data_IF_081632714930
#
_entry.id   IF_081632714930
#
_cell.length_a   1.000
_cell.length_b   1.000
_cell.length_c   1.000
_cell.angle_alpha   90.00
_cell.angle_beta   90.00
_cell.angle_gamma   90.00
#
_symmetry.space_group_name_H-M   'P 1'
#
loop_
_entity.id
_entity.type
_entity.pdbx_description
1 polymer ?
#
# COMPACT_ATOMS: atom_id res chain seq x y z
N UNK A 1 -12.18 26.48 22.61
CA UNK A 1 -12.54 25.54 21.00
C UNK A 1 -11.33 24.91 20.88
N UNK A 2 -11.36 23.69 21.08
CA UNK A 2 -10.15 22.68 19.99
C UNK A 2 -9.91 23.21 19.38
N UNK A 3 -8.86 23.54 18.49
CA UNK A 3 -8.37 23.77 17.18
C UNK A 3 -7.98 22.10 16.05
N UNK A 4 -8.51 21.60 15.86
CA UNK A 4 -8.31 20.50 15.30
C UNK A 4 -7.01 20.76 14.46
N UNK A 5 -6.19 20.21 15.24
CA UNK A 5 -4.75 19.93 14.58
C UNK A 5 -5.25 19.13 13.19
N UNK A 6 -4.29 19.39 12.26
CA UNK A 6 -4.56 18.57 11.07
C UNK A 6 -3.61 17.55 11.34
N UNK A 7 -4.26 16.15 10.88
CA UNK A 7 -4.01 15.08 10.49
C UNK A 7 -2.60 14.98 9.66
N UNK A 8 -1.85 14.90 9.94
CA UNK A 8 -0.28 13.90 9.72
C UNK A 8 -0.48 12.29 9.95
N UNK A 9 0.73 11.95 8.20
CA UNK A 9 0.73 10.65 8.14
C UNK A 9 2.13 10.49 7.81
N UNK A 10 3.09 10.23 8.55
CA UNK A 10 4.54 10.02 8.52
C UNK A 10 5.08 8.74 8.00
N UNK A 11 5.88 8.54 6.51
CA UNK A 11 5.97 7.13 6.49
C UNK A 11 7.38 6.51 6.71
N UNK A 12 7.34 5.47 7.93
CA UNK A 12 8.86 5.11 8.92
C UNK A 12 9.46 4.66 8.06
N UNK A 13 10.63 4.61 8.22
CA UNK A 13 12.39 4.08 7.51
C UNK A 13 11.92 4.43 5.59
N UNK A 14 11.61 5.85 5.92
CA UNK A 14 11.24 6.88 4.48
C UNK A 14 12.73 6.44 3.42
N UNK A 15 13.65 6.36 4.22
CA UNK A 15 14.96 6.67 3.45
C UNK A 15 15.22 4.81 3.12
N UNK A 16 15.00 3.73 3.28
CA UNK A 16 14.87 2.57 2.49
C UNK A 16 13.95 2.44 1.67
N UNK A 17 12.69 3.46 1.37
CA UNK A 17 11.97 3.51 0.55
C UNK A 17 12.47 4.32 -0.54
N UNK A 18 13.05 5.00 -0.24
CA UNK A 18 13.54 5.95 -1.22
C UNK A 18 14.38 5.80 -2.07
N UNK A 19 15.90 4.57 -1.38
CA UNK A 19 16.35 3.60 -1.93
C UNK A 19 15.88 2.84 -2.90
N UNK A 20 15.06 1.85 -2.56
CA UNK A 20 14.50 0.83 -3.18
C UNK A 20 13.45 1.92 -4.86
N UNK A 21 12.75 2.90 -4.36
CA UNK A 21 12.39 4.01 -5.01
C UNK A 21 13.27 4.72 -6.65
N UNK A 22 14.07 4.40 -5.74
CA UNK A 22 15.79 5.29 -7.06
C UNK A 22 15.96 4.23 -7.99
N UNK A 23 16.22 2.85 -7.53
CA UNK A 23 16.21 1.98 -8.39
C UNK A 23 15.37 1.47 -9.41
N UNK A 24 14.03 1.53 -8.80
CA UNK A 24 12.60 1.26 -9.55
C UNK A 24 12.61 0.10 -8.34
N UNK A 25 10.88 0.51 -7.19
CA UNK A 25 10.98 -0.83 -6.28
C UNK A 25 10.22 -1.71 -6.62
N UNK A 26 10.04 -2.86 -6.56
CA UNK A 26 9.14 -4.34 -7.41
C UNK A 26 8.82 -4.88 -6.37
N UNK A 27 7.49 -5.50 -6.48
CA UNK A 27 6.82 -5.76 -5.13
C UNK A 27 6.99 -7.65 -6.11
N UNK A 28 7.35 -8.53 -5.28
CA UNK A 28 6.62 -10.17 -5.94
C UNK A 28 5.28 -10.20 -5.44
N UNK A 29 4.76 -10.91 -6.05
CA UNK A 29 2.84 -11.61 -6.16
C UNK A 29 3.00 -13.13 -6.42
N UNK A 30 2.47 -13.65 -5.50
CA UNK A 30 2.10 -14.97 -5.46
C UNK A 30 1.32 -15.78 -5.74
N UNK A 31 0.39 -16.81 -5.84
CA UNK A 31 -0.76 -17.30 -5.78
C UNK A 31 -1.25 -16.93 -4.51
N UNK A 32 -0.44 -17.64 -3.71
CA UNK A 32 -0.83 -18.38 -2.06
C UNK A 32 -0.91 -16.66 -1.37
N UNK A 33 -0.05 -15.46 -2.01
CA UNK A 33 -0.04 -13.95 -1.45
C UNK A 33 0.98 -13.95 -0.84
N UNK A 34 1.60 -12.84 -1.01
CA UNK A 34 3.72 -12.19 -0.30
C UNK A 34 3.50 -11.09 -0.11
N UNK A 35 3.74 -11.14 1.49
CA UNK A 35 3.94 -9.52 1.86
C UNK A 35 4.60 -8.83 1.09
N UNK A 36 4.76 -7.52 1.37
CA UNK A 36 5.45 -6.29 0.78
C UNK A 36 7.00 -6.49 1.90
N UNK A 37 7.72 -6.25 0.64
CA UNK A 37 9.14 -5.49 1.03
C UNK A 37 9.84 -4.09 0.74
N UNK A 38 9.62 -3.13 0.97
CA UNK A 38 9.90 -2.92 2.58
C UNK A 38 7.99 -2.82 3.13
N UNK A 39 8.06 -3.34 4.28
CA UNK A 39 6.68 -3.63 4.82
C UNK A 39 6.06 -1.41 4.86
N UNK A 40 4.89 -1.21 4.74
CA UNK A 40 4.42 0.22 4.67
C UNK A 40 3.94 0.30 6.45
N UNK A 41 4.57 1.12 6.85
CA UNK A 41 4.38 1.27 8.05
C UNK A 41 4.25 2.86 8.20
N UNK A 42 3.27 3.46 9.07
CA UNK A 42 2.75 5.33 9.38
C UNK A 42 2.75 5.08 10.88
N UNK A 43 3.53 6.48 10.78
CA UNK A 43 2.76 7.25 12.24
C UNK A 43 1.81 8.21 11.91
N UNK A 44 1.10 8.39 12.51
CA UNK A 44 -0.15 8.56 12.25
C UNK A 44 -0.07 9.94 13.84
N UNK A 45 -0.27 11.28 13.57
CA UNK A 45 -0.57 12.55 14.70
C UNK A 45 -2.21 13.28 13.96
N UNK A 46 -2.43 13.80 15.01
CA UNK A 46 -3.30 15.28 15.31
C UNK A 46 -5.08 14.45 14.67
N UNK A 47 -5.16 13.13 15.16
CA UNK A 47 -6.69 12.82 15.28
C UNK A 47 -6.93 13.21 16.89
N UNK A 48 -8.70 13.42 16.83
CA UNK A 48 -9.28 13.50 18.11
C UNK A 48 -8.73 12.14 19.07
N UNK A 49 -8.60 12.36 19.95
CA UNK A 49 -8.12 11.08 20.88
C UNK A 49 -9.56 10.53 21.56
N UNK A 50 -10.70 10.95 21.15
CA UNK A 50 -12.28 9.90 21.72
C UNK A 50 -12.76 9.86 20.52
N UNK A 51 -12.21 10.17 19.30
CA UNK A 51 -13.27 9.74 17.97
C UNK A 51 -12.66 8.35 17.72
N UNK A 52 -13.35 7.50 16.97
CA UNK A 52 -13.15 6.16 16.81
C UNK A 52 -12.81 6.26 14.78
N UNK A 53 -11.68 5.82 14.90
CA UNK A 53 -11.17 5.28 13.11
C UNK A 53 -11.22 4.35 12.64
N UNK A 54 -11.06 4.20 11.15
CA UNK A 54 -10.97 2.90 10.25
C UNK A 54 -9.67 3.10 10.05
N UNK A 55 -8.69 2.79 9.89
CA UNK A 55 -7.29 2.74 9.26
C UNK A 55 -7.03 1.53 8.24
N UNK A 56 -6.61 2.06 6.84
CA UNK A 56 -7.17 1.18 5.88
C UNK A 56 -5.80 1.47 4.95
N UNK A 57 -5.88 0.44 3.61
CA UNK A 57 -4.61 0.90 2.63
C UNK A 57 -5.26 0.03 1.40
N UNK A 58 -5.40 0.78 0.24
CA UNK A 58 -5.67 0.09 -0.97
C UNK A 58 -4.64 0.39 -1.90
N UNK A 59 -4.39 -0.24 -3.10
CA UNK A 59 -3.22 -0.37 -4.26
C UNK A 59 -3.87 0.25 -5.34
N UNK A 60 -3.89 1.01 -6.00
CA UNK A 60 -3.85 1.95 -7.30
C UNK A 60 -3.21 1.74 -8.16
N UNK A 61 -3.84 1.37 -9.73
CA UNK A 61 -2.89 1.37 -10.99
C UNK A 61 -2.44 3.10 -11.24
N UNK A 62 -1.03 2.94 -11.23
CA UNK A 62 -0.61 4.36 -11.44
C UNK A 62 -0.61 5.13 -13.36
N UNK A 63 -0.79 4.15 -14.06
CA UNK A 63 -0.97 4.35 -15.43
C UNK A 63 -1.75 2.84 -16.39
N UNK A 64 -2.33 3.39 -17.33
CA UNK A 64 -2.70 2.04 -18.06
C UNK A 64 -1.74 1.58 -19.31
N UNK A 65 -0.32 1.14 -18.42
CA UNK A 65 1.14 0.32 -19.22
C UNK A 65 0.72 -0.47 -19.10
N UNK A 66 1.57 -1.97 -19.48
CA UNK A 66 1.88 -2.98 -18.93
C UNK A 66 3.74 -2.70 -19.50
N UNK A 67 4.52 -3.51 -19.01
CA UNK A 67 5.93 -3.17 -18.72
C UNK A 67 6.35 -4.15 -19.09
N UNK A 68 7.72 -4.15 -19.80
CA UNK A 68 8.78 -5.44 -19.63
C UNK A 68 10.08 -4.78 -18.91
N UNK A 69 11.02 -5.84 -18.27
CA UNK A 69 12.48 -5.47 -18.20
C UNK A 69 13.35 -5.71 -19.22
N UNK A 70 14.27 -4.65 -20.16
CA UNK A 70 15.11 -4.87 -20.67
C UNK A 70 16.49 -5.40 -20.35
N UNK A 71 16.78 -6.37 -20.01
CA UNK A 71 18.15 -7.02 -18.93
C UNK A 71 18.84 -6.61 -20.10
N UNK A 72 19.53 -5.81 -20.98
CA UNK A 72 20.52 -5.62 -21.81
C UNK A 72 21.14 -4.19 -21.73
N UNK A 73 20.14 -3.56 -21.39
CA UNK A 73 19.64 -2.11 -20.89
C UNK A 73 19.30 -1.55 -19.47
N UNK A 74 19.44 -3.04 -18.71
CA UNK A 74 18.59 -3.10 -17.45
C UNK A 74 17.72 -1.81 -16.96
N UNK A 75 17.19 -1.96 -17.89
CA UNK A 75 15.48 -0.89 -18.07
C UNK A 75 13.84 -1.35 -18.21
N UNK A 76 13.35 -0.62 -17.78
CA UNK A 76 11.79 -1.15 -17.83
C UNK A 76 11.79 -0.20 -18.80
N UNK A 77 10.83 -0.68 -19.87
CA UNK A 77 9.73 -0.07 -21.09
C UNK A 77 8.80 -0.28 -20.79
N UNK A 78 7.95 0.08 -21.56
CA UNK A 78 5.99 0.35 -22.02
C UNK A 78 6.40 -1.07 -23.02
N UNK A 79 5.51 -2.57 -22.78
CA UNK A 79 5.06 -2.89 -23.79
C UNK A 79 3.73 -3.01 -24.20
N UNK A 80 2.94 -2.84 -23.98
CA UNK A 80 1.69 -2.20 -24.56
C UNK A 80 0.73 -1.71 -23.22
N UNK A 81 -0.68 -1.75 -23.73
CA UNK A 81 -1.67 -1.23 -22.73
C UNK A 81 -1.46 -2.74 -21.68
N UNK A 82 -2.31 -1.61 -20.60
CA UNK A 82 -2.54 -2.39 -19.18
C UNK A 82 -3.80 -3.31 -19.45
N UNK A 83 -3.41 -4.81 -18.62
CA UNK A 83 -4.61 -5.94 -18.59
C UNK A 83 -6.09 -5.05 -17.93
N UNK A 84 -6.71 -5.66 -18.41
CA UNK A 84 -8.05 -5.54 -17.73
C UNK A 84 -8.19 -5.43 -15.97
N UNK A 85 -8.76 -4.17 -15.49
CA UNK A 85 -8.28 -4.01 -13.82
C UNK A 85 -9.73 -4.98 -13.58
N UNK A 86 -9.19 -4.95 -12.16
CA UNK A 86 -9.47 -6.64 -11.20
C UNK A 86 -10.45 -5.49 -10.26
N UNK A 87 -11.05 -6.40 -9.49
CA UNK A 87 -12.05 -5.60 -8.72
C UNK A 87 -11.09 -5.37 -7.60
N UNK A 88 -11.36 -3.62 -6.90
CA UNK A 88 -10.72 -2.94 -5.90
C UNK A 88 -10.81 -3.89 -4.80
N UNK A 89 -10.20 -3.90 -4.21
CA UNK A 89 -9.59 -4.70 -2.42
C UNK A 89 -8.82 -3.62 -1.49
N UNK A 90 -9.49 -3.18 -0.27
CA UNK A 90 -9.26 -2.32 0.54
C UNK A 90 -8.85 -3.45 1.58
N UNK A 91 -7.58 -3.31 1.84
CA UNK A 91 -6.97 -3.82 3.53
C UNK A 91 -7.36 -3.38 4.31
N UNK A 92 -8.32 -3.35 5.18
CA UNK A 92 -9.04 -2.79 6.63
C UNK A 92 -7.89 -3.43 7.57
N UNK A 93 -6.96 -1.81 8.59
CA UNK A 93 -6.26 -2.73 9.66
C UNK A 93 -6.65 -3.35 10.55
N UNK A 94 -6.06 -4.97 11.45
CA UNK A 94 -7.22 -5.96 12.48
C UNK A 94 -7.55 -4.79 13.53
N UNK A 95 -6.98 -3.86 13.89
CA UNK A 95 -7.03 -2.77 15.10
C UNK A 95 -7.73 -1.74 14.28
N UNK A 96 -8.91 -1.88 13.71
CA UNK A 96 -9.79 -1.21 13.04
C UNK A 96 -11.34 -1.91 13.55
N UNK A 97 -12.26 -0.95 14.56
CA UNK A 97 -12.39 0.57 14.64
C UNK A 97 -11.81 0.37 16.14
N UNK A 98 -10.68 1.78 16.15
CA UNK A 98 -10.13 2.18 17.54
C UNK A 98 -10.16 3.55 17.70
N UNK A 99 -9.72 3.71 18.57
CA UNK A 99 -9.43 5.70 18.73
C UNK A 99 -8.48 5.99 18.49
N UNK A 100 -8.90 7.52 18.23
CA UNK A 100 -7.27 8.29 17.77
C UNK A 100 -6.62 8.24 19.03
N UNK A 101 -6.82 8.15 20.07
CA UNK A 101 -5.75 8.06 21.42
C UNK A 101 -4.75 6.61 20.53
N UNK A 102 -5.33 5.49 20.54
CA UNK A 102 -4.93 4.20 20.19
C UNK A 102 -4.06 4.49 19.04
N UNK A 103 -4.64 5.16 17.83
CA UNK A 103 -3.75 4.85 16.75
C UNK A 103 -2.53 5.89 16.84
N UNK A 104 -2.48 6.83 17.83
CA UNK A 104 -1.13 8.07 17.56
C UNK A 104 -0.18 6.80 18.20
N UNK A 105 -0.75 6.72 19.67
CA UNK A 105 -0.23 5.49 20.49
C UNK A 105 1.56 4.85 19.92
N UNK A 106 1.26 4.27 18.61
CA UNK A 106 2.69 3.79 18.23
C UNK A 106 2.35 3.91 16.62
N UNK A 107 3.43 3.25 16.18
CA UNK A 107 3.45 3.02 14.61
C UNK A 107 2.35 2.09 14.04
N UNK A 108 1.64 2.54 12.95
CA UNK A 108 0.99 1.36 12.27
C UNK A 108 1.44 1.04 11.24
N UNK A 109 1.41 -0.59 11.09
CA UNK A 109 2.42 -1.92 10.19
C UNK A 109 0.91 -2.14 9.39
N UNK A 110 1.10 -2.22 7.99
CA UNK A 110 0.72 -2.91 7.42
C UNK A 110 1.31 -4.47 6.47
N UNK A 111 1.86 -5.07 7.45
CA UNK A 111 3.02 -5.83 7.44
C UNK A 111 2.23 -7.28 7.42
N UNK A 112 0.98 -7.84 7.69
CA UNK A 112 0.27 -8.54 7.21
C UNK A 112 -0.59 -8.62 5.96
N UNK A 113 -0.69 -7.39 5.08
CA UNK A 113 -1.03 -7.25 4.09
C UNK A 113 -0.46 -8.36 3.17
N UNK A 114 -1.24 -8.90 2.44
CA UNK A 114 -0.52 -9.58 0.86
C UNK A 114 -0.96 -9.36 -0.51
N UNK A 115 -0.38 -9.40 -1.32
CA UNK A 115 -0.34 -9.44 -2.50
C UNK A 115 -0.38 -10.70 -3.29
N UNK A 116 -1.64 -10.61 -4.33
CA UNK A 116 -1.13 -11.79 -4.97
C UNK A 116 -1.71 -11.40 -6.55
N UNK A 117 -1.74 -12.47 -7.36
CA UNK A 117 -1.90 -12.53 -8.70
C UNK A 117 -3.48 -13.50 -9.20
N UNK A 118 -3.46 -13.78 -7.99
CA UNK A 118 -4.92 -14.86 -8.25
C UNK A 118 -6.23 -14.18 -8.31
N UNK A 119 -6.77 -13.84 -9.63
CA UNK A 119 -7.70 -13.33 -9.60
C UNK A 119 -9.46 -13.66 -8.84
N UNK A 120 -9.10 -15.13 -8.80
CA UNK A 120 -10.16 -15.68 -8.09
C UNK A 120 -9.89 -15.90 -6.13
N UNK A 121 -8.54 -14.92 -6.49
CA UNK A 121 -8.76 -15.03 -4.40
C UNK A 121 -9.56 -14.61 -3.15
N UNK A 122 -10.13 -15.95 -2.52
CA UNK A 122 -11.01 -15.66 -1.57
C UNK A 122 -10.51 -15.07 -0.32
N UNK A 123 -9.02 -15.17 -0.48
CA UNK A 123 -8.60 -15.16 1.41
C UNK A 123 -8.37 -13.15 1.71
N UNK A 124 -8.95 -12.49 0.92
CA UNK A 124 -9.14 -11.31 0.69
C UNK A 124 -7.98 -10.77 0.68
N UNK A 125 -6.89 -11.17 -0.28
CA UNK A 125 -5.09 -10.56 -0.26
C UNK A 125 -5.93 -9.10 -1.52
N UNK A 126 -4.75 -8.72 -1.51
CA UNK A 126 -5.08 -7.55 -2.91
C UNK A 126 -4.73 -8.21 -3.93
N UNK A 127 -4.97 -8.25 -5.30
CA UNK A 127 -5.06 -8.99 -6.27
C UNK A 127 -4.32 -7.63 -7.30
N UNK A 128 -3.29 -7.61 -7.54
CA UNK A 128 -2.48 -7.19 -8.75
C UNK A 128 -1.97 -7.83 -10.00
N UNK A 129 -1.73 -7.27 -11.33
CA UNK A 129 -1.22 -8.42 -12.26
C UNK A 129 0.25 -7.74 -12.04
N UNK A 130 1.12 -8.80 -12.70
CA UNK A 130 2.24 -8.62 -12.64
C UNK A 130 2.99 -7.46 -14.40
N UNK A 131 3.93 -7.10 -13.90
CA UNK A 131 4.07 -6.02 -14.84
C UNK A 131 3.30 -4.95 -14.94
N UNK A 132 3.16 -4.54 -14.17
CA UNK A 132 1.78 -2.88 -13.99
C UNK A 132 2.75 -2.16 -12.75
N UNK A 133 2.36 -0.85 -12.83
CA UNK A 133 3.02 -0.03 -11.88
C UNK A 133 1.76 0.55 -10.93
N UNK A 134 1.59 0.86 -9.80
CA UNK A 134 0.72 0.47 -8.74
C UNK A 134 1.28 1.81 -7.33
N UNK A 135 0.61 2.33 -7.02
CA UNK A 135 0.69 3.61 -5.75
C UNK A 135 -0.18 2.51 -4.25
N UNK A 136 0.70 2.20 -3.34
CA UNK A 136 -0.24 2.41 -2.08
C UNK A 136 -1.02 3.62 -1.68
N UNK A 137 -2.08 3.49 -0.90
CA UNK A 137 -2.69 4.80 -0.45
C UNK A 137 -3.01 4.24 1.09
N UNK A 138 -2.35 5.17 2.12
CA UNK A 138 -3.23 4.97 3.25
C UNK A 138 -4.49 5.55 3.44
N UNK A 139 -5.16 5.30 4.56
CA UNK A 139 -6.37 5.93 4.78
C UNK A 139 -6.66 6.44 6.03
N UNK A 140 -7.50 7.24 6.61
CA UNK A 140 -7.80 7.62 7.92
C UNK A 140 -9.36 8.20 7.61
N UNK A 141 -10.10 7.44 8.02
CA UNK A 141 -11.87 7.15 7.52
C UNK A 141 -12.78 7.06 9.59
#
# INVERSE_FOLDING_TARGET
MSSMEEIQVELQCADLWKRFHDIGTEMIITKAGRRMFPAMRVKITGLDPHQQYYIAMDIVPVDNKRYRYVYHSSKWMVAGNADSPVPPRVYIHPDSLASGDTWMRQVVSFDKLKLTNNELDDQGHIILHSMHKYQPRVHVI
#
